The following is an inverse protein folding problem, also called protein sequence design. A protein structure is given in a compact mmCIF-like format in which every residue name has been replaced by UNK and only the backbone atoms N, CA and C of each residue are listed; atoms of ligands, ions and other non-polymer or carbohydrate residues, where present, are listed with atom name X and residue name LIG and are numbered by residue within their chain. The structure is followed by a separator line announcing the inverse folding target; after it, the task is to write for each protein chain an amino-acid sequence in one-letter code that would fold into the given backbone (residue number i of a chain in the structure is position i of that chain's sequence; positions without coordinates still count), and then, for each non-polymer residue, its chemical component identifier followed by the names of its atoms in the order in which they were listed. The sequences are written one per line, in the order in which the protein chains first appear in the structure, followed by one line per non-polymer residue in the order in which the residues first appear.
data_IF_533730623765
#
_entry.id   IF_533730623765
#
_cell.length_a   1.000
_cell.length_b   1.000
_cell.length_c   1.000
_cell.angle_alpha   90.00
_cell.angle_beta   90.00
_cell.angle_gamma   90.00
#
_symmetry.space_group_name_H-M   'P 1'
#
loop_
_entity.id
_entity.type
_entity.pdbx_description
1 polymer ?
#
# COMPACT_ATOMS: atom_id res chain seq x y z
N UNK A 1 -13.95 -9.00 -7.32
CA UNK A 1 -12.81 -8.86 -7.19
C UNK A 1 -12.08 -8.31 -8.57
N UNK A 2 -12.35 -9.06 -9.35
CA UNK A 2 -12.00 -8.94 -11.14
C UNK A 2 -12.29 -7.14 -11.65
N UNK A 3 -13.81 -7.13 -11.12
CA UNK A 3 -14.15 -5.43 -11.38
C UNK A 3 -12.78 -4.14 -11.09
N UNK A 4 -12.46 -4.93 -10.00
CA UNK A 4 -11.14 -3.63 -9.55
C UNK A 4 -10.03 -3.80 -10.22
N UNK A 5 -9.68 -4.77 -10.49
CA UNK A 5 -7.99 -5.26 -10.64
C UNK A 5 -8.53 -4.34 -12.68
N UNK A 6 -9.34 -4.55 -12.94
CA UNK A 6 -9.58 -4.13 -14.68
C UNK A 6 -9.89 -2.57 -14.65
N UNK A 7 -10.34 -2.00 -13.03
CA UNK A 7 -10.61 -0.21 -13.49
C UNK A 7 -9.60 -0.03 -13.22
N UNK A 8 -8.71 -0.47 -12.31
CA UNK A 8 -7.64 0.26 -12.06
C UNK A 8 -6.31 0.05 -13.13
N UNK A 9 -6.32 -1.20 -14.19
CA UNK A 9 -5.58 -1.16 -15.66
C UNK A 9 -6.09 -0.16 -16.24
N UNK A 10 -7.35 0.12 -16.23
CA UNK A 10 -7.79 1.20 -17.36
C UNK A 10 -7.27 2.43 -17.17
N UNK A 11 -7.85 2.77 -15.52
CA UNK A 11 -7.23 4.09 -15.20
C UNK A 11 -5.49 4.52 -15.24
N UNK A 12 -4.91 3.57 -14.62
CA UNK A 12 -3.40 3.64 -15.49
C UNK A 12 -3.17 3.66 -16.93
N UNK A 13 -3.79 3.64 -17.92
CA UNK A 13 -3.77 3.40 -19.09
C UNK A 13 -4.39 4.81 -19.68
N UNK A 14 -5.57 6.00 -19.44
CA UNK A 14 -6.11 6.97 -19.74
C UNK A 14 -5.25 7.35 -20.01
N UNK A 15 -3.91 7.96 -19.64
CA UNK A 15 -3.14 8.98 -20.25
C UNK A 15 -3.52 10.36 -19.32
N UNK A 16 -3.99 10.35 -18.13
CA UNK A 16 -4.23 11.69 -17.48
C UNK A 16 -3.72 11.58 -16.04
N UNK A 17 -3.19 12.73 -15.08
CA UNK A 17 -3.02 12.43 -13.79
C UNK A 17 -4.35 11.99 -13.46
N UNK A 18 -4.50 11.09 -12.44
CA UNK A 18 -5.59 10.46 -11.28
C UNK A 18 -5.11 10.59 -9.86
N UNK A 19 -5.93 10.90 -9.18
CA UNK A 19 -6.08 11.21 -7.44
C UNK A 19 -7.07 10.03 -7.31
N UNK A 20 -6.31 9.14 -6.62
CA UNK A 20 -7.32 8.25 -6.16
C UNK A 20 -7.02 8.04 -4.77
N UNK A 21 -8.18 7.44 -3.94
CA UNK A 21 -8.51 7.22 -2.74
C UNK A 21 -8.30 5.51 -2.80
N UNK A 22 -7.53 4.99 -1.83
CA UNK A 22 -7.73 3.55 -1.54
C UNK A 22 -7.47 3.08 -0.43
N UNK A 23 -7.87 2.30 0.36
CA UNK A 23 -7.85 1.37 1.57
C UNK A 23 -6.80 0.63 1.89
N UNK A 24 -6.51 -0.34 0.76
CA UNK A 24 -5.76 -1.35 0.20
C UNK A 24 -4.48 -0.98 -0.29
N UNK A 25 -3.21 -1.07 0.64
CA UNK A 25 -2.27 -0.88 0.32
C UNK A 25 -1.32 -1.43 -0.35
N UNK A 26 -1.89 -3.08 -0.89
CA UNK A 26 -1.27 -3.85 -2.22
C UNK A 26 -1.47 -3.43 -3.14
N UNK A 27 -3.26 -2.54 -3.21
CA UNK A 27 -3.20 -2.28 -4.31
C UNK A 27 -2.58 -0.62 -4.59
N UNK A 28 -2.47 -0.13 -3.84
CA UNK A 28 -2.05 1.29 -3.74
C UNK A 28 -0.08 1.07 -4.15
N UNK A 29 0.42 0.41 -3.50
CA UNK A 29 1.27 -0.48 -3.64
C UNK A 29 1.53 -0.71 -5.54
N UNK A 30 0.62 -1.62 -5.99
CA UNK A 30 0.89 -2.05 -7.30
C UNK A 30 0.27 -1.12 -8.66
N UNK A 31 -0.26 -0.10 -8.39
CA UNK A 31 -1.19 0.86 -9.47
C UNK A 31 -0.94 2.53 -9.33
N UNK A 32 -0.02 2.68 -8.03
CA UNK A 32 -0.11 3.99 -7.66
C UNK A 32 1.20 4.44 -7.93
N UNK A 33 1.74 5.58 -8.65
CA UNK A 33 2.94 6.20 -8.77
C UNK A 33 3.36 6.60 -7.37
N UNK A 34 2.93 7.21 -7.08
CA UNK A 34 3.05 8.11 -5.66
C UNK A 34 1.89 7.87 -4.87
N UNK A 35 2.67 7.82 -3.57
CA UNK A 35 0.98 8.25 -2.20
C UNK A 35 1.25 8.81 -1.52
N UNK A 36 -0.13 9.33 -0.97
CA UNK A 36 -0.10 10.67 0.12
C UNK A 36 -0.44 9.79 0.98
N UNK A 37 -0.15 9.23 2.18
CA UNK A 37 -0.85 8.79 3.43
C UNK A 37 -1.78 10.14 4.32
N UNK A 38 -2.75 10.42 5.29
CA UNK A 38 -3.62 10.93 5.43
C UNK A 38 -4.20 10.32 7.20
N UNK A 39 -4.20 11.33 8.03
CA UNK A 39 -4.28 10.87 9.13
C UNK A 39 -4.58 11.83 9.72
N UNK A 40 -5.97 11.61 10.80
CA UNK A 40 -6.62 13.11 11.40
C UNK A 40 -6.80 14.23 10.26
N UNK A 41 -6.95 13.96 9.29
CA UNK A 41 -6.72 15.61 8.10
C UNK A 41 -5.72 15.77 7.91
N UNK A 42 -4.56 15.11 8.45
CA UNK A 42 -3.40 15.88 7.97
C UNK A 42 -2.41 14.74 7.20
N UNK A 43 -1.47 14.93 6.50
CA UNK A 43 -0.34 14.89 5.66
C UNK A 43 0.42 13.73 6.15
N UNK A 44 0.92 12.72 6.63
CA UNK A 44 1.62 11.90 7.72
C UNK A 44 3.05 11.62 6.71
N UNK A 45 2.75 11.33 5.80
CA UNK A 45 4.07 10.83 4.49
C UNK A 45 3.21 11.20 2.85
N UNK A 46 4.60 10.93 2.61
CA UNK A 46 4.48 11.26 0.75
C UNK A 46 5.36 10.68 0.18
N UNK A 47 5.61 9.54 -0.76
CA UNK A 47 6.38 9.56 -1.71
C UNK A 47 6.18 8.42 -2.77
N UNK A 48 7.35 7.46 -3.25
CA UNK A 48 6.97 6.33 -4.48
C UNK A 48 6.63 5.43 -3.15
N UNK A 49 5.75 4.17 -3.81
CA UNK A 49 5.56 2.97 -2.83
C UNK A 49 6.43 2.30 -2.11
N UNK A 50 7.30 2.32 -2.90
CA UNK A 50 8.54 1.52 -2.49
C UNK A 50 9.28 2.60 -0.80
N UNK A 51 9.75 3.41 -1.03
CA UNK A 51 10.21 4.75 0.16
C UNK A 51 8.94 4.45 0.85
N UNK A 52 7.40 5.06 0.73
CA UNK A 52 6.49 5.19 1.77
C UNK A 52 6.10 4.14 2.76
N UNK A 53 5.62 2.84 1.98
CA UNK A 53 5.43 1.91 2.46
C UNK A 53 6.83 0.82 3.04
N UNK A 54 7.52 0.72 3.93
CA UNK A 54 8.11 0.26 4.92
C UNK A 54 7.10 -0.40 6.23
N UNK A 55 7.36 -1.58 7.19
CA UNK A 55 7.13 -2.11 8.41
C UNK A 55 6.67 -1.00 9.34
N UNK A 56 7.34 0.13 9.11
CA UNK A 56 7.65 0.84 9.97
C UNK A 56 6.33 2.13 9.97
N UNK A 57 6.14 2.57 8.93
CA UNK A 57 5.42 3.77 8.41
C UNK A 57 4.18 2.70 8.75
N UNK A 58 3.63 1.62 8.06
CA UNK A 58 2.57 0.72 7.90
C UNK A 58 2.20 0.76 9.70
N UNK A 59 2.83 0.27 10.82
CA UNK A 59 2.72 -0.30 11.88
C UNK A 59 2.61 1.48 12.72
N UNK A 60 2.97 2.48 12.56
CA UNK A 60 2.93 3.61 12.37
C UNK A 60 1.63 4.84 12.19
N UNK A 61 0.97 4.18 11.42
CA UNK A 61 -0.25 5.10 10.30
C UNK A 61 -1.43 3.92 10.73
N UNK A 62 -0.95 2.57 10.80
CA UNK A 62 -2.28 1.56 10.62
C UNK A 62 -2.70 0.91 11.69
N UNK A 63 -1.22 0.90 12.21
CA UNK A 63 -1.67 0.42 13.86
C UNK A 63 -1.37 -1.23 13.83
N UNK A 64 -0.94 -1.82 12.11
CA UNK A 64 -0.68 -3.22 11.86
C UNK A 64 0.74 -3.78 11.91
N UNK A 65 1.08 -4.59 12.31
CA UNK A 65 2.49 -5.51 11.95
C UNK A 65 2.89 -6.20 11.13
N UNK A 66 3.66 -5.54 9.86
CA UNK A 66 3.10 -6.23 8.59
C UNK A 66 4.89 -6.54 8.04
N UNK A 67 4.85 -7.13 7.16
CA UNK A 67 6.31 -7.41 6.56
C UNK A 67 5.74 -7.10 4.85
N UNK A 68 6.87 -6.07 4.25
CA UNK A 68 6.72 -5.51 3.06
C UNK A 68 7.75 -6.45 2.39
N UNK A 69 7.53 -6.98 1.85
CA UNK A 69 8.78 -7.68 0.11
C UNK A 69 8.66 -7.09 -0.86
N UNK A 70 9.52 -7.25 -1.63
CA UNK A 70 9.50 -6.67 -3.47
C UNK A 70 9.18 -7.75 -4.14
N UNK A 71 8.43 -7.35 -5.34
CA UNK A 71 8.35 -8.41 -6.26
C UNK A 71 9.71 -8.04 -7.42
N UNK A 72 9.76 -9.10 -8.51
CA UNK A 72 10.71 -8.99 -9.26
C UNK A 72 10.94 -7.74 -10.12
N UNK A 73 9.68 -7.07 -10.06
CA UNK A 73 9.65 -5.54 -10.71
C UNK A 73 9.54 -4.57 -9.93
N UNK A 74 10.34 -4.89 -8.44
CA UNK A 74 10.26 -3.75 -7.73
C UNK A 74 9.15 -3.00 -7.05
N UNK A 75 8.36 -3.86 -7.23
CA UNK A 75 6.55 -3.25 -6.78
C UNK A 75 6.61 -3.76 -5.32
N UNK A 76 6.40 -3.10 -4.39
CA UNK A 76 6.56 -3.65 -2.62
C UNK A 76 4.93 -4.38 -2.65
N UNK A 77 5.12 -5.40 -2.01
CA UNK A 77 3.64 -6.22 -1.44
C UNK A 77 3.80 -6.19 -0.12
N UNK A 78 2.74 -6.31 0.83
CA UNK A 78 2.31 -6.27 2.08
C UNK A 78 1.78 -7.60 2.08
N UNK A 79 2.37 -8.21 3.53
CA UNK A 79 2.31 -9.25 3.98
C UNK A 79 1.38 -9.17 5.51
N UNK A 80 0.31 -8.77 5.81
CA UNK A 80 0.04 -8.39 7.25
C UNK A 80 0.06 -9.38 8.38
N UNK A 81 0.44 -9.12 9.34
CA UNK A 81 0.90 -10.28 10.59
C UNK A 81 -0.54 -9.96 11.64
N UNK A 82 -1.49 -10.84 11.22
CA UNK A 82 -2.49 -10.31 13.12
C UNK A 82 -1.36 -11.22 14.19
N UNK A 83 -1.40 -10.43 15.62
CA UNK A 83 -1.02 -11.09 16.62
C UNK A 83 -1.74 -12.35 17.30
N UNK A 84 -1.53 -13.63 16.06
CA UNK A 84 -1.28 -14.64 16.71
C UNK A 84 -0.54 -15.12 17.61
N UNK A 85 -0.53 -15.13 19.31
CA UNK A 85 0.29 -15.47 19.93
C UNK A 85 1.04 -16.78 19.05
N UNK A 86 2.49 -16.60 19.29
CA UNK A 86 3.74 -17.93 18.62
C UNK A 86 3.01 -18.69 20.07
N UNK A 87 2.62 -19.96 19.88
CA UNK A 87 2.36 -21.11 20.73
C UNK A 87 3.80 -21.44 20.91
N UNK A 88 4.54 -20.74 21.82
CA UNK A 88 5.96 -21.78 22.45
C UNK A 88 6.57 -22.78 22.39
N UNK A 89 7.58 -23.30 21.59
CA UNK A 89 8.34 -24.90 21.33
C UNK A 89 8.61 -25.02 22.61
#
# INVERSE_FOLDING_TARGET
IQFQLQMMELIRNIGKTVLLAVHDLNLAAAYCDYLFALQDGHLVGSGTPTDLLTPEFIEKVYGVHARVGTEEDGTPYIVYRTARKEKNV
#
